data_IF_445041070087
#
_entry.id   IF_445041070087
#
_cell.length_a   1.000
_cell.length_b   1.000
_cell.length_c   1.000
_cell.angle_alpha   90.00
_cell.angle_beta   90.00
_cell.angle_gamma   90.00
#
_symmetry.space_group_name_H-M   'P 1'
#
loop_
_entity.id
_entity.type
_entity.pdbx_description
1 polymer ?
#
# COMPACT_ATOMS: atom_id res chain seq x y z
N UNK A 1 -3.82 7.74 -4.16
CA UNK A 1 -2.30 6.59 -3.66
C UNK A 1 -1.49 7.66 -4.72
N UNK A 2 -0.12 7.86 -4.27
CA UNK A 2 1.24 8.70 -5.16
C UNK A 2 2.09 7.93 -4.51
N UNK A 3 3.14 7.61 -6.08
CA UNK A 3 3.80 6.88 -5.27
C UNK A 3 5.90 7.37 -5.84
N UNK A 4 6.63 7.67 -5.47
CA UNK A 4 7.87 8.39 -6.29
C UNK A 4 8.77 7.38 -5.59
N UNK A 5 9.38 7.63 -6.97
CA UNK A 5 10.90 5.83 -7.30
C UNK A 5 10.96 5.16 -8.10
N UNK A 6 11.50 4.25 -8.32
CA UNK A 6 11.97 2.97 -9.19
C UNK A 6 11.27 2.42 -8.51
N UNK A 7 10.22 1.56 -9.92
CA UNK A 7 9.18 0.54 -9.87
C UNK A 7 8.03 1.18 -9.46
N UNK A 8 7.52 1.86 -9.59
CA UNK A 8 6.51 3.18 -8.74
C UNK A 8 5.25 2.64 -9.80
N UNK A 9 5.16 2.82 -11.30
CA UNK A 9 4.01 2.05 -12.54
C UNK A 9 3.83 0.93 -12.21
N UNK A 10 5.05 0.03 -11.46
CA UNK A 10 4.37 -1.28 -10.89
C UNK A 10 4.05 -1.70 -9.74
N UNK A 11 3.96 -0.98 -8.77
CA UNK A 11 3.00 -0.25 -7.64
C UNK A 11 1.45 0.45 -7.63
N UNK A 12 1.76 1.11 -8.44
CA UNK A 12 0.62 2.38 -8.30
C UNK A 12 -0.55 1.39 -8.13
N UNK A 13 -0.77 0.34 -9.37
CA UNK A 13 -2.16 0.10 -9.57
C UNK A 13 -2.84 -0.62 -8.47
N UNK A 14 -1.86 -1.43 -7.51
CA UNK A 14 -1.70 -2.17 -5.87
C UNK A 14 -2.78 -1.49 -5.32
N UNK A 15 -2.83 0.03 -4.83
CA UNK A 15 -2.96 1.36 -4.24
C UNK A 15 -4.39 1.69 -5.42
N UNK A 16 -4.77 1.71 -6.13
CA UNK A 16 -5.82 2.27 -7.14
C UNK A 16 -6.76 0.83 -7.42
N UNK A 17 -6.35 -0.25 -6.63
CA UNK A 17 -7.18 -1.47 -7.18
C UNK A 17 -7.97 -1.12 -5.85
N UNK A 18 -7.44 -1.17 -4.91
CA UNK A 18 -7.83 -1.10 -3.50
C UNK A 18 -8.36 -0.09 -3.04
N UNK A 19 -8.71 0.56 -3.60
CA UNK A 19 -9.37 2.10 -3.41
C UNK A 19 -10.62 2.56 -4.66
N UNK A 20 -10.17 1.57 -5.61
CA UNK A 20 -11.38 1.50 -6.57
C UNK A 20 -12.39 0.39 -6.33
N UNK A 21 -12.32 -0.62 -5.01
CA UNK A 21 -12.74 -1.64 -5.13
C UNK A 21 -13.68 -1.50 -3.71
N UNK A 22 -12.96 0.28 -2.78
CA UNK A 22 -13.51 0.40 -1.67
C UNK A 22 -12.89 -0.37 -0.73
N UNK A 23 -11.85 -1.06 -0.51
CA UNK A 23 -10.65 -1.05 0.68
C UNK A 23 -10.14 -0.22 1.25
N UNK A 24 -9.91 -0.51 2.43
CA UNK A 24 -9.72 0.68 3.27
C UNK A 24 -8.06 0.41 3.64
N UNK A 25 -7.05 0.81 4.44
CA UNK A 25 -6.53 0.96 4.57
C UNK A 25 -5.87 -0.52 5.49
N UNK A 26 -6.44 -1.16 6.11
CA UNK A 26 -6.74 -2.07 6.86
C UNK A 26 -6.11 -3.42 5.99
N UNK A 27 -7.01 -3.68 4.69
CA UNK A 27 -6.54 -4.65 3.64
C UNK A 27 -5.14 -4.43 3.23
N UNK A 28 -4.45 -3.14 3.60
CA UNK A 28 -2.84 -2.99 2.87
C UNK A 28 -1.97 -3.71 4.26
N UNK A 29 -2.46 -3.64 5.65
CA UNK A 29 -1.85 -3.99 6.61
C UNK A 29 -2.12 -5.89 6.57
N UNK A 30 -3.33 -6.21 6.27
CA UNK A 30 -3.33 -7.75 6.61
C UNK A 30 -2.58 -8.31 5.75
N UNK A 31 -3.10 -7.68 4.17
CA UNK A 31 -2.17 -8.30 2.83
C UNK A 31 -0.77 -9.28 3.09
N UNK A 32 -0.71 -10.32 2.95
CA UNK A 32 1.05 -10.55 2.71
C UNK A 32 1.13 -10.16 1.22
N UNK A 33 2.45 -9.44 1.63
CA UNK A 33 3.50 -8.96 0.26
C UNK A 33 4.56 -9.89 0.48
N UNK A 34 4.57 -10.14 -1.22
CA UNK A 34 6.30 -11.68 -1.46
C UNK A 34 6.99 -9.76 -1.00
N UNK A 35 8.20 -10.94 -0.57
CA UNK A 35 8.75 -10.67 0.28
C UNK A 35 10.30 -11.25 -0.63
N UNK A 36 11.65 -10.45 -1.01
CA UNK A 36 11.34 -8.64 -0.79
C UNK A 36 11.11 -8.39 -1.89
N UNK A 37 10.39 -7.37 -2.09
CA UNK A 37 9.69 -6.36 -2.74
C UNK A 37 9.06 -5.24 -2.59
N UNK A 38 9.60 -3.84 -3.13
CA UNK A 38 8.70 -3.06 -3.26
C UNK A 38 7.28 -2.69 -2.50
N UNK A 39 6.47 -3.60 -2.94
CA UNK A 39 4.96 -4.17 -2.70
C UNK A 39 4.95 -3.57 -1.43
N UNK A 40 5.66 -4.08 -0.32
CA UNK A 40 6.00 -4.31 1.09
C UNK A 40 5.65 -2.82 1.83
N UNK A 41 6.28 -1.29 0.94
CA UNK A 41 6.22 -0.06 1.31
C UNK A 41 4.88 0.29 1.68
N UNK A 42 3.51 -0.76 0.90
CA UNK A 42 1.89 -0.51 1.09
C UNK A 42 2.13 -0.61 2.91
N UNK A 43 2.53 -1.72 3.20
CA UNK A 43 1.97 -2.04 4.76
C UNK A 43 2.88 -1.22 5.14
N UNK A 44 4.09 -0.77 5.19
CA UNK A 44 4.82 0.66 5.76
C UNK A 44 4.09 1.66 5.89
N UNK A 45 3.46 2.17 4.79
CA UNK A 45 2.40 3.44 4.79
C UNK A 45 1.21 3.06 5.44
N UNK A 46 0.61 2.01 5.63
CA UNK A 46 -0.80 1.97 5.69
C UNK A 46 -0.57 2.05 7.53
N UNK A 47 0.40 1.25 7.93
CA UNK A 47 0.53 1.08 9.33
C UNK A 47 0.94 2.95 9.67
N UNK A 48 1.57 3.52 8.76
CA UNK A 48 2.11 4.98 9.53
C UNK A 48 0.66 5.94 9.13
N UNK A 49 0.17 5.40 8.42
CA UNK A 49 -1.72 6.19 8.12
C UNK A 49 -2.30 6.23 9.38
N UNK A 50 -2.07 4.83 10.27
CA UNK A 50 -3.24 4.45 11.37
C UNK A 50 -2.88 5.14 12.55
N UNK A 51 -1.38 4.85 12.33
CA UNK A 51 -0.76 5.56 13.78
C UNK A 51 -0.40 7.00 13.92
N UNK A 52 -0.85 7.97 13.02
CA UNK A 52 -1.59 9.15 12.93
C UNK A 52 -2.51 9.81 12.96
N UNK A 53 -3.50 8.57 12.84
CA UNK A 53 -5.19 9.39 12.73
C UNK A 53 -5.76 8.56 13.77
N UNK A 54 -5.40 7.41 14.58
CA UNK A 54 -5.63 6.80 15.41
C UNK A 54 -5.51 7.62 17.16
#
# INVERSE_FOLDING_TARGET
VHIIGDGACEMIHIGQAVMSLGGTMDYLIDTVFNYPTFAECYKTAAFDGINRIG
#
